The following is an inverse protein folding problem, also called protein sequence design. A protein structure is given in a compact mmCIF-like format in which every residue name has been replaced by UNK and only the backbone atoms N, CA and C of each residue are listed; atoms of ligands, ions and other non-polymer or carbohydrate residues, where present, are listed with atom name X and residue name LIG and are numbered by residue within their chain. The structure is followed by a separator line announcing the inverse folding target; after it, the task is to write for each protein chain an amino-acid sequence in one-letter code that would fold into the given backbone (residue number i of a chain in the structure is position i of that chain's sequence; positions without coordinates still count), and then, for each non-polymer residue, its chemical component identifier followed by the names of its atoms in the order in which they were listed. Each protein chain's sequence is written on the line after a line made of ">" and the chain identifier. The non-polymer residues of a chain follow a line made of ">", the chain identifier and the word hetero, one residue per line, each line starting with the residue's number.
data_IF_422852372730
#
_entry.id   IF_422852372730
#
_cell.length_a   1.000
_cell.length_b   1.000
_cell.length_c   1.000
_cell.angle_alpha   90.00
_cell.angle_beta   90.00
_cell.angle_gamma   90.00
#
_symmetry.space_group_name_H-M   'P 1'
#
loop_
_entity.id
_entity.type
_entity.pdbx_description
1 polymer ?
#
# COMPACT_ATOMS: atom_id res chain seq x y z
N UNK A 1 12.94 0.63 30.34
CA UNK A 1 11.24 -0.05 31.13
C UNK A 1 10.15 0.14 30.01
N UNK A 2 9.76 1.49 29.64
CA UNK A 2 8.33 1.55 28.61
C UNK A 2 8.31 0.61 28.04
N UNK A 3 9.18 0.34 27.49
CA UNK A 3 9.18 -0.89 26.00
C UNK A 3 8.57 -1.88 26.63
N UNK A 4 9.07 -2.54 27.49
CA UNK A 4 8.91 -4.07 28.31
C UNK A 4 7.02 -3.70 29.47
N UNK A 5 6.86 -2.21 29.64
CA UNK A 5 5.86 -2.45 30.57
C UNK A 5 4.50 -1.81 29.03
N UNK A 6 5.18 -1.86 28.13
CA UNK A 6 4.09 -1.68 26.83
C UNK A 6 3.72 -3.49 26.49
N UNK A 7 4.73 -3.92 26.41
CA UNK A 7 4.49 -5.52 25.94
C UNK A 7 3.68 -6.44 26.67
N UNK A 8 4.43 -5.55 28.13
CA UNK A 8 3.00 -6.47 29.10
C UNK A 8 1.79 -5.87 29.19
N UNK A 9 1.39 -4.66 29.22
CA UNK A 9 0.42 -4.50 28.64
C UNK A 9 -0.62 -4.70 27.63
N UNK A 10 0.06 -5.12 26.73
CA UNK A 10 -0.48 -5.50 25.47
C UNK A 10 -0.29 -7.22 25.18
N UNK A 11 0.17 -8.02 25.93
CA UNK A 11 -0.23 -9.59 26.38
C UNK A 11 -1.24 -9.77 27.65
N UNK A 12 -1.47 -8.86 28.15
CA UNK A 12 -2.75 -8.92 29.35
C UNK A 12 -3.80 -8.80 28.13
N UNK A 13 -3.49 -7.77 27.42
CA UNK A 13 -5.24 -7.34 26.67
C UNK A 13 -5.36 -8.12 25.39
N UNK A 14 -4.34 -8.71 25.09
CA UNK A 14 -4.53 -10.08 24.19
C UNK A 14 -4.75 -11.43 24.66
N UNK A 15 -4.71 -11.85 25.80
CA UNK A 15 -5.11 -12.84 27.29
C UNK A 15 -6.22 -12.41 27.76
N UNK A 16 -6.90 -11.33 27.18
CA UNK A 16 -7.98 -10.97 27.87
C UNK A 16 -9.08 -11.14 26.50
N UNK A 17 -8.73 -11.15 25.07
CA UNK A 17 -9.55 -10.97 23.90
C UNK A 17 -9.67 -9.64 23.44
N UNK A 18 -8.96 -8.42 23.77
CA UNK A 18 -8.64 -7.04 23.46
C UNK A 18 -7.77 -7.08 21.96
N UNK A 19 -8.36 -5.96 20.91
CA UNK A 19 -7.53 -6.31 19.70
C UNK A 19 -6.51 -5.80 20.12
N UNK A 20 -5.25 -5.45 20.28
CA UNK A 20 -4.31 -4.75 20.36
C UNK A 20 -3.91 -3.97 18.56
N UNK A 21 -4.07 -2.64 18.57
CA UNK A 21 -3.51 -1.70 17.86
C UNK A 21 -1.92 -1.22 17.78
N UNK A 22 -1.57 -0.84 16.85
CA UNK A 22 -0.83 -0.31 16.90
C UNK A 22 -0.56 1.33 16.82
N UNK A 23 0.48 1.75 16.83
CA UNK A 23 0.01 3.37 16.96
C UNK A 23 -0.17 4.41 16.06
N UNK A 24 -0.35 3.99 14.84
CA UNK A 24 -0.80 4.57 13.74
C UNK A 24 -1.96 3.58 13.91
N UNK A 25 -2.50 2.74 13.87
CA UNK A 25 -4.03 1.87 14.03
C UNK A 25 -4.71 3.04 14.55
N UNK A 26 -4.35 2.78 15.79
CA UNK A 26 -4.86 3.63 17.02
C UNK A 26 -5.61 5.11 16.59
N UNK A 27 -4.36 5.54 15.89
CA UNK A 27 -4.63 7.29 15.15
C UNK A 27 -6.10 7.16 14.60
N UNK A 28 -5.51 6.67 13.61
CA UNK A 28 -6.83 6.05 12.44
C UNK A 28 -8.37 6.24 13.51
N UNK A 29 -8.51 5.08 14.34
CA UNK A 29 -9.54 4.63 15.04
C UNK A 29 -9.88 5.56 15.60
N UNK A 30 -9.12 6.61 16.64
CA UNK A 30 -9.25 7.88 16.99
C UNK A 30 -9.82 8.90 15.84
N UNK A 31 -9.35 9.26 15.13
CA UNK A 31 -9.84 10.23 13.83
C UNK A 31 -11.01 9.65 13.06
N UNK A 32 -11.27 8.47 12.87
CA UNK A 32 -12.76 7.94 12.16
C UNK A 32 -13.62 7.79 13.14
N UNK A 33 -13.40 7.62 14.23
CA UNK A 33 -14.02 7.78 16.14
C UNK A 33 -15.23 9.55 15.85
N UNK A 34 -14.06 10.47 15.58
CA UNK A 34 -14.11 12.04 15.22
C UNK A 34 -14.77 11.80 14.36
N UNK A 35 -14.45 11.52 13.35
CA UNK A 35 -15.37 11.73 12.09
C UNK A 35 -16.49 11.30 11.45
N UNK A 36 -17.09 10.06 12.56
CA UNK A 36 -18.40 9.55 11.89
C UNK A 36 -19.33 10.38 13.29
N UNK A 37 -19.05 10.87 14.40
CA UNK A 37 -19.47 11.89 15.03
C UNK A 37 -20.21 12.75 13.92
N UNK A 38 -18.75 13.91 13.41
CA UNK A 38 -18.70 14.74 12.51
C UNK A 38 -19.79 14.73 11.16
N UNK A 39 -19.87 13.79 10.26
CA UNK A 39 -19.88 13.24 9.24
C UNK A 39 -19.89 14.61 8.09
N UNK A 40 -19.32 14.97 8.61
CA UNK A 40 -19.18 17.01 7.23
C UNK A 40 -18.75 16.14 6.00
N UNK A 41 -17.61 15.47 6.00
CA UNK A 41 -16.95 14.88 4.86
C UNK A 41 -17.34 13.60 4.04
N UNK A 42 -18.90 13.29 4.21
CA UNK A 42 -19.58 11.90 4.24
C UNK A 42 -19.59 12.11 2.65
N UNK A 43 -19.88 12.91 1.17
CA UNK A 43 -19.49 12.76 0.44
C UNK A 43 -18.58 12.83 -0.72
N UNK A 44 -17.48 13.07 0.09
CA UNK A 44 -15.89 13.36 -0.74
C UNK A 44 -15.49 12.28 -1.29
N UNK A 45 -15.24 11.40 -0.96
CA UNK A 45 -14.64 9.83 -0.74
C UNK A 45 -15.39 8.80 -0.35
N UNK A 46 -15.28 7.49 -0.99
CA UNK A 46 -15.55 6.22 -0.70
C UNK A 46 -15.15 5.84 0.87
N UNK A 47 -14.54 6.21 1.30
CA UNK A 47 -14.02 6.35 2.68
C UNK A 47 -15.10 6.34 3.74
N UNK A 48 -16.03 7.27 3.60
CA UNK A 48 -16.70 8.22 4.98
C UNK A 48 -17.81 7.20 4.52
N UNK A 49 -18.59 6.80 3.61
CA UNK A 49 -19.47 6.03 3.04
C UNK A 49 -19.29 4.94 3.52
N UNK A 50 -18.23 4.00 3.76
CA UNK A 50 -17.51 3.01 4.40
C UNK A 50 -17.64 3.12 6.30
N UNK A 51 -17.07 4.06 6.34
CA UNK A 51 -16.72 4.16 7.59
C UNK A 51 -18.29 4.57 8.46
N UNK A 52 -19.17 5.14 7.79
CA UNK A 52 -20.43 5.62 8.45
C UNK A 52 -21.06 4.36 9.00
N UNK A 53 -21.06 3.30 8.40
CA UNK A 53 -21.40 1.62 8.05
C UNK A 53 -21.17 1.19 9.64
N UNK A 54 -19.80 1.91 10.52
CA UNK A 54 -19.25 1.03 11.48
C UNK A 54 -19.33 1.80 12.89
N UNK A 55 -19.60 0.99 13.95
CA UNK A 55 -19.85 1.53 15.43
C UNK A 55 -18.43 2.06 15.78
N UNK A 56 -17.54 0.55 15.37
CA UNK A 56 -15.64 0.39 16.24
C UNK A 56 -15.22 0.40 15.18
N UNK A 57 -14.11 0.94 15.30
CA UNK A 57 -13.00 0.48 13.86
C UNK A 57 -11.96 -0.11 14.68
N UNK A 58 -12.10 -1.43 14.32
CA UNK A 58 -11.23 -2.40 14.41
C UNK A 58 -9.77 -2.60 13.38
N UNK A 59 -9.14 -3.26 13.72
CA UNK A 59 -7.64 -3.77 12.75
C UNK A 59 -8.16 -4.04 11.32
N UNK A 60 -9.67 -4.94 11.07
CA UNK A 60 -9.87 -4.83 9.59
C UNK A 60 -10.31 -4.05 8.99
N UNK A 61 -11.00 -2.93 10.18
CA UNK A 61 -12.14 -2.09 9.46
C UNK A 61 -10.45 -0.96 9.14
N UNK A 62 -9.70 -0.72 10.16
CA UNK A 62 -9.01 0.15 10.22
C UNK A 62 -7.95 0.04 8.90
N UNK A 63 -7.80 -1.08 8.28
CA UNK A 63 -7.08 -1.69 7.34
C UNK A 63 -7.64 -1.39 5.83
N UNK A 64 -8.98 -2.07 5.99
CA UNK A 64 -9.90 -1.28 4.75
C UNK A 64 -9.89 -0.07 4.31
N UNK A 65 -10.20 0.43 5.27
CA UNK A 65 -10.41 1.77 5.28
C UNK A 65 -8.92 2.89 4.75
N UNK A 66 -7.97 2.50 5.18
CA UNK A 66 -6.35 3.03 4.63
C UNK A 66 -6.46 2.55 3.70
N UNK A 67 -6.38 1.38 2.64
CA UNK A 67 -6.67 0.84 1.40
C UNK A 67 -7.71 1.37 0.12
N UNK A 68 -8.68 2.02 1.06
CA UNK A 68 -9.83 2.78 0.51
C UNK A 68 -9.35 4.47 0.28
N UNK A 69 -8.78 4.56 0.85
CA UNK A 69 -7.98 6.25 1.19
C UNK A 69 -6.96 6.42 -0.55
N UNK A 70 -7.28 7.16 -1.02
CA UNK A 70 -6.41 7.61 -1.90
C UNK A 70 -4.98 9.13 -1.62
N UNK A 71 -5.62 9.09 -0.37
CA UNK A 71 -4.62 10.98 -0.27
C UNK A 71 -5.07 11.68 -0.79
N UNK A 72 -6.24 11.98 -0.99
CA UNK A 72 -6.49 12.95 -2.07
C UNK A 72 -6.88 14.22 -1.04
N UNK A 73 -6.80 14.21 0.02
CA UNK A 73 -6.57 15.58 0.93
C UNK A 73 -7.96 16.44 1.04
N UNK A 74 -9.04 16.47 0.13
CA UNK A 74 -10.62 16.92 0.37
C UNK A 74 -10.86 17.13 1.44
N UNK A 75 -10.86 15.79 2.39
CA UNK A 75 -11.52 15.64 3.37
C UNK A 75 -10.62 16.85 4.68
N UNK A 76 -9.59 16.73 4.41
CA UNK A 76 -8.12 17.73 5.27
C UNK A 76 -8.66 19.14 5.17
N UNK A 77 -8.58 19.40 4.24
CA UNK A 77 -9.40 20.76 3.81
C UNK A 77 -10.57 21.61 3.84
N UNK A 78 -11.18 20.42 3.98
CA UNK A 78 -13.03 20.57 4.77
C UNK A 78 -13.22 20.44 6.05
N UNK A 79 -12.22 20.07 6.88
CA UNK A 79 -11.89 19.79 8.38
C UNK A 79 -11.72 20.61 9.24
N UNK A 80 -13.30 21.02 9.97
CA UNK A 80 -13.48 21.96 11.25
C UNK A 80 -12.52 21.43 12.25
N UNK A 81 -11.81 20.36 12.25
CA UNK A 81 -10.90 19.81 13.00
C UNK A 81 -9.51 19.46 12.71
N UNK A 82 -9.29 20.41 11.43
CA UNK A 82 -7.80 19.55 10.91
C UNK A 82 -6.98 20.96 11.68
N UNK A 83 -5.40 20.54 11.91
CA UNK A 83 -4.81 21.23 12.33
C UNK A 83 -5.07 22.66 12.51
N UNK A 84 -4.75 23.98 13.07
CA UNK A 84 -4.11 23.54 14.64
C UNK A 84 -5.26 23.32 15.66
N UNK A 85 -6.22 22.68 15.35
CA UNK A 85 -7.22 22.71 16.33
C UNK A 85 -7.10 21.72 17.12
N UNK A 86 -7.20 21.23 18.41
CA UNK A 86 -6.71 20.50 19.57
C UNK A 86 -6.67 19.11 18.98
N UNK A 87 -8.14 18.64 17.93
CA UNK A 87 -8.25 17.24 17.99
C UNK A 87 -7.18 17.17 17.12
N UNK A 88 -6.37 17.84 15.97
CA UNK A 88 -5.93 17.81 14.81
C UNK A 88 -5.49 16.87 13.81
N UNK A 89 -7.14 16.37 13.40
CA UNK A 89 -7.71 15.58 12.41
C UNK A 89 -6.83 15.90 11.16
N UNK A 90 -6.24 14.92 10.77
CA UNK A 90 -5.10 14.43 9.22
C UNK A 90 -5.58 13.00 9.09
N UNK A 91 -6.32 12.84 8.18
CA UNK A 91 -7.36 11.77 7.79
C UNK A 91 -5.82 11.07 6.58
N UNK A 92 -5.80 11.63 5.81
CA UNK A 92 -4.39 11.65 4.91
C UNK A 92 -3.36 11.27 5.16
N UNK A 93 -3.27 12.01 6.33
CA UNK A 93 -1.81 11.20 7.05
C UNK A 93 -1.65 10.14 7.58
N UNK A 94 -2.88 10.17 8.13
CA UNK A 94 -2.93 8.58 9.27
C UNK A 94 -3.11 7.66 8.33
N UNK A 95 -3.80 7.57 7.63
CA UNK A 95 -4.06 6.41 6.38
C UNK A 95 -3.51 6.17 5.68
N UNK A 96 -2.15 7.29 5.30
CA UNK A 96 -1.27 6.81 4.76
C UNK A 96 -0.21 5.99 5.14
N UNK A 97 -0.16 6.43 6.49
CA UNK A 97 0.94 5.35 7.59
C UNK A 97 0.54 4.03 7.92
N UNK A 98 -0.56 3.81 8.12
CA UNK A 98 -1.10 2.44 8.42
C UNK A 98 -1.13 1.68 6.80
N UNK A 99 -1.49 2.20 5.57
CA UNK A 99 -1.65 1.85 4.69
C UNK A 99 -0.47 1.46 3.87
N UNK A 100 1.29 2.25 4.35
CA UNK A 100 1.94 1.84 4.01
C UNK A 100 2.61 0.65 4.89
N UNK A 101 2.08 -0.09 6.45
CA UNK A 101 2.53 -0.78 7.58
C UNK A 101 1.60 -2.09 6.33
N UNK A 102 0.59 -1.62 6.01
CA UNK A 102 -0.15 -3.15 5.22
C UNK A 102 0.80 -3.59 4.10
N UNK A 103 1.16 -2.59 3.32
CA UNK A 103 2.38 -3.46 1.81
C UNK A 103 3.45 -4.43 2.53
N UNK A 104 4.03 -3.59 3.55
CA UNK A 104 5.01 -4.33 4.44
C UNK A 104 4.85 -5.98 5.00
N UNK A 105 3.27 -5.64 6.14
CA UNK A 105 2.79 -6.72 6.68
C UNK A 105 2.41 -7.61 5.41
N UNK A 106 1.83 -7.49 4.66
CA UNK A 106 1.16 -8.49 3.47
C UNK A 106 1.94 -8.72 2.27
N UNK A 107 3.26 -8.12 2.20
CA UNK A 107 4.16 -8.60 1.36
C UNK A 107 4.31 -10.27 1.88
N UNK A 108 4.56 -10.74 0.79
CA UNK A 108 5.07 -11.82 0.60
C UNK A 108 6.52 -12.61 -0.67
N UNK A 109 8.06 -13.09 0.21
CA UNK A 109 7.43 -13.69 1.68
C UNK A 109 7.58 -12.57 2.55
N UNK A 110 7.22 -12.97 3.51
CA UNK A 110 7.22 -12.09 4.95
C UNK A 110 8.38 -11.71 5.29
N UNK A 111 9.33 -12.49 5.14
CA UNK A 111 11.10 -12.36 5.69
C UNK A 111 11.34 -10.93 4.75
N UNK A 112 11.18 -11.02 3.98
CA UNK A 112 11.16 -10.02 2.69
C UNK A 112 10.60 -8.78 2.44
N UNK A 113 9.67 -8.61 2.85
CA UNK A 113 8.95 -7.59 3.09
C UNK A 113 9.99 -6.81 4.24
N UNK A 114 9.61 -7.79 5.65
CA UNK A 114 10.41 -7.09 7.24
C UNK A 114 11.76 -6.69 6.84
N UNK A 115 12.85 -7.17 5.60
CA UNK A 115 13.68 -6.95 5.20
C UNK A 115 14.13 -5.51 4.71
N UNK A 116 12.85 -4.97 3.81
CA UNK A 116 12.52 -3.85 2.85
C UNK A 116 12.26 -2.73 4.03
N UNK A 117 11.33 -3.37 4.70
CA UNK A 117 10.81 -2.02 6.29
C UNK A 117 12.02 -1.63 6.85
N UNK A 118 12.96 -2.46 7.34
CA UNK A 118 13.98 -2.54 7.83
C UNK A 118 15.68 -1.36 7.10
N UNK A 119 15.57 -2.06 5.75
CA UNK A 119 16.81 -1.59 4.71
C UNK A 119 16.09 -1.51 3.52
N UNK A 120 15.49 -0.67 3.39
CA UNK A 120 14.82 -0.33 2.08
C UNK A 120 16.19 0.27 1.12
N UNK A 121 16.48 1.04 2.03
CA UNK A 121 17.56 2.15 1.15
C UNK A 121 18.72 0.79 0.74
N UNK A 122 19.25 0.12 1.20
CA UNK A 122 20.20 -0.82 1.38
C UNK A 122 20.04 -1.59 0.16
N UNK A 123 18.93 -2.16 0.01
CA UNK A 123 18.21 -2.70 -0.54
C UNK A 123 18.33 -2.49 -2.02
N UNK A 124 17.47 -1.07 -1.93
CA UNK A 124 17.46 -0.33 -3.25
C UNK A 124 18.89 -0.30 -4.08
N UNK A 125 19.88 0.42 -3.22
CA UNK A 125 21.10 0.43 -3.82
C UNK A 125 22.00 -1.16 -4.11
N UNK A 126 21.79 -1.98 -3.50
CA UNK A 126 22.09 -3.19 -3.94
C UNK A 126 21.46 -3.87 -5.23
N UNK A 127 19.99 -4.11 -5.48
CA UNK A 127 19.41 -4.21 -6.71
C UNK A 127 19.66 -3.35 -7.80
N UNK A 128 20.70 -2.00 -7.52
CA UNK A 128 20.46 -1.06 -8.33
C UNK A 128 22.28 -1.01 -9.16
N UNK A 129 23.24 -1.68 -7.77
CA UNK A 129 24.26 -2.33 -8.46
C UNK A 129 24.31 -3.37 -9.11
N UNK A 130 23.70 -4.47 -8.54
CA UNK A 130 23.54 -5.66 -9.19
C UNK A 130 22.73 -5.65 -10.39
N UNK A 131 21.62 -4.66 -10.72
CA UNK A 131 21.42 -4.32 -12.00
C UNK A 131 22.42 -3.32 -12.83
N UNK A 132 23.40 -2.49 -12.55
CA UNK A 132 24.26 -2.21 -13.26
C UNK A 132 25.09 -3.53 -13.69
N UNK A 133 25.86 -3.86 -12.38
CA UNK A 133 26.64 -5.09 -12.64
C UNK A 133 26.49 -6.03 -13.49
N UNK A 134 25.17 -6.53 -13.76
CA UNK A 134 24.73 -7.69 -14.56
C UNK A 134 24.58 -6.40 -16.49
N UNK A 135 23.94 -5.32 -16.33
CA UNK A 135 24.63 -4.90 -17.69
C UNK A 135 25.81 -5.07 -18.26
N UNK A 136 26.77 -4.45 -17.42
CA UNK A 136 28.20 -4.48 -18.07
C UNK A 136 29.00 -5.89 -18.54
N UNK A 137 28.17 -6.96 -17.17
CA UNK A 137 28.98 -8.32 -17.33
C UNK A 137 28.43 -8.53 -18.69
N UNK A 138 27.03 -8.51 -19.28
CA UNK A 138 26.06 -8.80 -20.41
C UNK A 138 27.28 -7.94 -21.97
N UNK A 139 27.48 -6.90 -21.69
CA UNK A 139 28.26 -6.33 -22.25
C UNK A 139 29.46 -6.56 -23.07
N UNK A 140 30.51 -6.90 -21.54
CA UNK A 140 31.47 -8.08 -21.47
C UNK A 140 31.69 -8.68 -22.51
N UNK A 141 30.94 -10.04 -21.57
CA UNK A 141 30.94 -11.51 -22.44
C UNK A 141 29.78 -11.83 -23.67
N UNK A 142 29.47 -10.57 -24.54
CA UNK A 142 29.46 -10.68 -25.70
C UNK A 142 30.29 -10.48 -26.74
N UNK A 143 31.63 -9.91 -26.37
CA UNK A 143 32.90 -9.51 -26.49
C UNK A 143 32.50 -7.93 -27.13
N UNK A 144 32.75 -7.30 -26.46
CA UNK A 144 31.98 -5.31 -27.15
C UNK A 144 32.98 -5.05 -25.63
N UNK A 145 33.86 -5.76 -24.65
CA UNK A 145 34.50 -5.21 -23.42
C UNK A 145 33.64 -3.81 -22.76
N UNK A 146 34.56 -3.14 -22.07
CA UNK A 146 33.55 -2.29 -21.33
C UNK A 146 33.50 -0.44 -22.80
N UNK A 147 33.87 -0.94 -23.90
CA UNK A 147 33.94 -0.24 -24.98
C UNK A 147 32.16 -0.31 -24.95
N UNK A 148 31.91 -1.15 -25.30
CA UNK A 148 30.56 -1.30 -25.62
C UNK A 148 29.41 -0.66 -25.31
N UNK A 149 29.93 -0.56 -24.00
CA UNK A 149 28.84 0.64 -23.17
C UNK A 149 28.63 1.84 -24.03
N UNK A 150 29.95 2.47 -23.71
CA UNK A 150 29.99 3.83 -24.54
C UNK A 150 30.01 4.04 -26.40
N UNK A 151 29.97 3.15 -27.10
CA UNK A 151 30.11 3.33 -28.26
C UNK A 151 30.63 2.06 -29.01
N UNK A 152 30.29 0.75 -28.65
CA UNK A 152 29.79 -0.02 -30.12
C UNK A 152 28.69 0.24 -31.04
N UNK A 153 28.97 -0.13 -32.30
CA UNK A 153 28.40 -0.06 -33.44
C UNK A 153 27.64 -1.08 -33.27
N UNK A 154 26.30 -1.26 -33.15
CA UNK A 154 25.46 -2.26 -32.46
C UNK A 154 24.56 -2.68 -33.96
N UNK A 155 24.90 -2.20 -34.71
CA UNK A 155 23.81 -1.91 -36.27
C UNK A 155 22.36 -1.72 -35.39
N UNK A 156 22.06 -1.13 -34.72
CA UNK A 156 20.63 -0.89 -34.62
C UNK A 156 20.10 -1.86 -34.02
N UNK A 157 20.48 -3.02 -33.81
CA UNK A 157 19.98 -4.36 -33.25
C UNK A 157 20.31 -4.89 -31.65
N UNK A 158 19.21 -4.08 -31.01
CA UNK A 158 19.20 -4.61 -29.27
C UNK A 158 19.52 -6.05 -28.90
N UNK A 159 18.79 -6.97 -30.13
CA UNK A 159 19.32 -8.52 -29.86
C UNK A 159 20.40 -9.25 -29.76
N UNK A 160 21.80 -8.33 -30.18
CA UNK A 160 22.89 -8.64 -30.63
C UNK A 160 23.80 -8.39 -29.62
N UNK A 161 23.06 -8.03 -28.45
CA UNK A 161 23.79 -7.65 -26.94
C UNK A 161 22.70 -8.15 -25.73
N UNK A 162 21.59 -8.56 -25.89
CA UNK A 162 20.94 -9.30 -25.29
C UNK A 162 19.80 -10.23 -25.90
N UNK A 163 20.24 -11.12 -26.62
CA UNK A 163 19.59 -12.23 -27.20
C UNK A 163 18.38 -12.53 -26.03
N UNK A 164 17.41 -12.26 -27.00
CA UNK A 164 15.82 -12.36 -26.11
C UNK A 164 15.66 -13.79 -25.82
N UNK A 165 16.02 -14.99 -26.03
CA UNK A 165 15.75 -15.87 -24.94
C UNK A 165 16.52 -16.24 -23.61
N UNK A 166 17.45 -15.26 -23.86
CA UNK A 166 18.43 -14.38 -22.13
C UNK A 166 17.39 -13.46 -21.58
N UNK A 167 16.78 -13.03 -22.00
CA UNK A 167 15.48 -11.44 -21.97
C UNK A 167 14.77 -12.55 -21.04
N UNK A 168 13.79 -13.33 -21.90
CA UNK A 168 12.73 -14.16 -21.19
C UNK A 168 13.31 -15.19 -20.48
N UNK A 169 14.61 -16.15 -20.40
CA UNK A 169 15.29 -16.61 -19.44
C UNK A 169 14.99 -16.01 -18.36
N UNK A 170 15.60 -14.71 -17.93
CA UNK A 170 15.90 -13.63 -16.81
C UNK A 170 14.92 -13.35 -16.12
N UNK A 171 14.11 -12.86 -17.26
CA UNK A 171 12.43 -11.62 -16.73
C UNK A 171 11.35 -12.59 -16.76
N UNK A 172 11.30 -13.84 -17.22
CA UNK A 172 9.84 -14.40 -16.73
C UNK A 172 10.02 -15.30 -15.34
N UNK A 173 10.75 -15.58 -15.18
CA UNK A 173 10.52 -16.64 -13.74
C UNK A 173 10.63 -15.10 -12.68
N UNK A 174 11.31 -13.59 -12.73
CA UNK A 174 11.17 -12.73 -12.18
C UNK A 174 10.11 -12.44 -12.30
N UNK A 175 8.99 -12.07 -13.23
CA UNK A 175 7.74 -11.81 -13.47
C UNK A 175 6.63 -12.92 -13.09
N UNK A 176 6.79 -14.35 -12.97
CA UNK A 176 5.49 -15.10 -12.24
C UNK A 176 6.19 -15.04 -11.03
N UNK A 177 7.40 -15.01 -10.43
CA UNK A 177 7.41 -14.57 -9.16
C UNK A 177 6.86 -13.86 -8.30
N UNK A 178 6.81 -12.41 -8.98
CA UNK A 178 6.09 -11.26 -8.51
C UNK A 178 4.83 -11.58 -8.81
N UNK A 179 3.87 -12.47 -9.39
CA UNK A 179 2.74 -12.28 -9.70
C UNK A 179 2.25 -13.35 -8.96
N UNK A 180 3.03 -14.33 -8.36
CA UNK A 180 2.66 -15.09 -7.09
C UNK A 180 2.67 -14.27 -5.93
N UNK A 181 3.56 -14.02 -5.56
CA UNK A 181 4.00 -12.54 -4.82
C UNK A 181 2.46 -11.97 -4.34
N UNK A 182 2.37 -10.70 -5.26
CA UNK A 182 1.30 -9.91 -5.30
C UNK A 182 -0.12 -10.93 -5.54
N UNK A 183 -0.13 -12.47 -6.03
CA UNK A 183 -1.92 -13.15 -5.71
C UNK A 183 -1.35 -14.04 -4.16
N UNK A 184 -0.63 -13.95 -3.45
CA UNK A 184 -0.35 -14.26 -2.57
C UNK A 184 -0.37 -13.17 -1.39
N UNK A 185 0.35 -12.30 -1.82
CA UNK A 185 -0.42 -10.96 -0.71
C UNK A 185 -1.87 -10.72 -0.91
N UNK A 186 -2.24 -10.36 -1.68
CA UNK A 186 -3.69 -10.41 -2.00
C UNK A 186 -4.67 -10.78 -1.61
N UNK A 187 -4.24 -11.99 -1.75
CA UNK A 187 -5.55 -13.30 -1.37
C UNK A 187 -5.10 -13.26 0.91
N UNK A 188 -4.02 -12.85 0.92
CA UNK A 188 -4.14 -12.55 2.65
C UNK A 188 -4.84 -11.17 3.12
N UNK A 189 -4.03 -10.37 2.46
CA UNK A 189 -5.06 -8.94 2.86
C UNK A 189 -6.35 -8.80 2.71
N UNK A 190 -6.96 -10.09 1.75
CA UNK A 190 -8.95 -10.29 1.63
C UNK A 190 -9.45 -10.50 2.84
N UNK A 191 -8.33 -12.13 3.42
CA UNK A 191 -9.04 -12.95 4.10
C UNK A 191 -9.06 -12.19 5.35
N UNK A 192 -8.26 -11.30 5.93
CA UNK A 192 -8.18 -10.52 6.83
C UNK A 192 -9.03 -9.33 7.12
N UNK A 193 -9.35 -8.89 5.80
CA UNK A 193 -10.51 -7.65 5.90
C UNK A 193 -11.79 -8.20 5.55
N UNK A 194 -11.70 -9.33 5.32
CA UNK A 194 -13.27 -9.67 4.76
C UNK A 194 -14.31 -10.05 5.85
N UNK A 195 -13.85 -9.94 7.54
CA UNK A 195 -14.58 -9.69 8.39
C UNK A 195 -15.49 -7.62 8.66
N UNK A 196 -14.57 -7.56 7.85
CA UNK A 196 -14.94 -5.52 8.05
C UNK A 196 -15.63 -5.48 7.05
N UNK A 197 -16.32 -6.58 6.05
CA UNK A 197 -16.88 -5.97 4.62
C UNK A 197 -18.05 -7.21 5.11
N UNK A 198 -18.78 -7.35 6.28
CA UNK A 198 -19.89 -8.24 6.71
C UNK A 198 -19.34 -9.55 6.76
N UNK A 199 -18.71 -10.17 5.93
CA UNK A 199 -18.30 -11.36 5.90
C UNK A 199 -18.94 -12.32 4.52
N UNK A 200 -19.92 -11.49 4.02
CA UNK A 200 -20.69 -11.79 2.71
C UNK A 200 -19.68 -12.21 1.41
N UNK A 201 -19.99 -12.83 0.64
CA UNK A 201 -19.38 -12.65 -0.73
C UNK A 201 -19.77 -11.65 -1.50
N UNK A 202 -18.62 -11.59 -2.10
CA UNK A 202 -18.85 -10.70 -3.18
C UNK A 202 -20.20 -10.12 -4.31
N UNK A 203 -21.02 -10.12 -4.12
CA UNK A 203 -22.18 -9.74 -5.48
C UNK A 203 -21.77 -9.10 -6.81
N UNK A 204 -22.65 -9.76 -7.38
CA UNK A 204 -22.71 -8.93 -9.02
C UNK A 204 -22.52 -7.30 -9.26
N UNK A 205 -23.73 -7.45 -8.91
CA UNK A 205 -24.08 -5.73 -8.86
C UNK A 205 -23.35 -5.00 -8.00
N UNK A 206 -22.60 -5.27 -7.03
CA UNK A 206 -22.07 -4.45 -6.27
C UNK A 206 -20.59 -4.44 -6.91
N UNK A 207 -19.85 -5.74 -7.57
CA UNK A 207 -18.95 -5.46 -8.79
C UNK A 207 -19.23 -4.66 -9.49
N UNK A 208 -20.42 -4.73 -10.35
CA UNK A 208 -20.52 -3.74 -11.37
C UNK A 208 -20.47 -2.09 -10.58
N UNK A 209 -21.29 -2.04 -9.69
CA UNK A 209 -21.09 -0.42 -9.12
C UNK A 209 -19.52 0.03 -8.61
N UNK A 210 -18.25 -0.96 -8.13
CA UNK A 210 -17.39 -0.93 -7.93
C UNK A 210 -16.60 -0.59 -9.09
N UNK A 211 -16.82 -1.43 -10.44
CA UNK A 211 -16.29 -0.66 -11.32
C UNK A 211 -16.45 0.10 -12.22
N UNK A 212 -17.76 1.03 -12.18
CA UNK A 212 -17.86 1.94 -12.60
C UNK A 212 -17.69 3.15 -12.06
N UNK A 213 -17.33 2.70 -10.62
CA UNK A 213 -16.84 4.07 -9.75
C UNK A 213 -15.64 4.01 -9.71
N UNK A 214 -14.88 2.32 -10.28
CA UNK A 214 -13.31 2.64 -10.72
C UNK A 214 -13.03 3.27 -11.83
N UNK A 215 -13.75 2.89 -12.75
CA UNK A 215 -13.53 3.60 -14.18
C UNK A 215 -13.65 4.84 -14.67
N UNK A 216 -14.77 5.38 -13.59
CA UNK A 216 -14.90 7.05 -13.75
C UNK A 216 -14.54 7.75 -12.98
N UNK A 217 -13.50 7.13 -11.76
CA UNK A 217 -12.82 7.80 -10.69
C UNK A 217 -13.46 8.24 -9.98
N UNK A 218 -15.14 8.05 -9.21
CA UNK A 218 -16.13 8.74 -9.17
C UNK A 218 -15.73 9.57 -7.36
N UNK A 219 -14.27 9.12 -7.15
CA UNK A 219 -14.26 9.35 -5.42
C UNK A 219 -12.46 9.99 -5.89
N UNK A 220 -12.20 9.97 -6.54
CA UNK A 220 -10.95 11.55 -7.06
C UNK A 220 -11.33 12.64 -7.39
N UNK A 221 -12.67 12.82 -7.10
CA UNK A 221 -13.20 14.57 -8.12
C UNK A 221 -13.06 15.41 -6.43
N UNK A 222 -13.05 14.97 -5.61
CA UNK A 222 -12.65 15.93 -3.75
C UNK A 222 -14.20 16.04 -3.53
N UNK A 223 -15.10 15.50 -4.11
CA UNK A 223 -16.65 15.88 -3.68
C UNK A 223 -17.22 17.20 -4.19
N UNK A 224 -16.19 18.07 -4.61
CA UNK A 224 -16.57 19.23 -4.96
C UNK A 224 -16.20 19.12 -6.65
N UNK A 225 -15.66 18.09 -7.96
CA UNK A 225 -15.44 18.21 -8.67
C UNK A 225 -14.58 18.34 -9.08
N UNK A 226 -13.58 19.07 -8.71
CA UNK A 226 -12.40 19.96 -9.25
C UNK A 226 -11.24 18.77 -9.02
N UNK A 227 -11.17 17.91 -8.92
CA UNK A 227 -10.22 16.76 -8.13
C UNK A 227 -9.41 16.57 -6.77
N UNK A 228 -8.68 16.06 -7.12
CA UNK A 228 -7.64 15.75 -5.33
C UNK A 228 -6.77 17.47 -5.30
N UNK A 229 -6.76 17.29 -4.28
CA UNK A 229 -6.00 18.58 -3.58
C UNK A 229 -4.39 18.26 -4.18
N UNK A 230 -3.31 19.00 -3.73
CA UNK A 230 -2.08 18.66 -3.81
C UNK A 230 -1.08 19.42 -2.56
#
# INVERSE_FOLDING_TARGET
>A
MQTLEALTRDARALANGEIVLSAPETEVARQMQICNACRYCEGFCAVFPAMTRRLEFGKADIHFLANLCHNCGACLHACQYAPPHEFAVNVPQAMAQVRGQTYADYAWPPALGALYQRQGLTLSLALAAGLALFLVLGAVLQGGGLDALWGAHLGGNFYRLFPHNLLVGLFAPVFLFVVLALGLGVRRFWRDVTPATSGAPLSAPATAEATDAVLRLKYLDGGHGDGCHN
#
